data_IF_993188296697
#
_entry.id   IF_993188296697
#
_cell.length_a   1.000
_cell.length_b   1.000
_cell.length_c   1.000
_cell.angle_alpha   90.00
_cell.angle_beta   90.00
_cell.angle_gamma   90.00
#
_symmetry.space_group_name_H-M   'P 1'
#
loop_
_entity.id
_entity.type
_entity.pdbx_description
1 polymer ?
#
# COMPACT_ATOMS: atom_id res chain seq x y z
N UNK A 1 -40.65 -8.28 -66.62
CA UNK A 1 -39.89 -7.51 -65.77
C UNK A 1 -39.44 -7.76 -64.22
N UNK A 2 -40.43 -8.76 -63.57
CA UNK A 2 -41.08 -8.54 -62.43
C UNK A 2 -40.12 -9.43 -61.12
N UNK A 3 -38.89 -10.59 -61.96
CA UNK A 3 -38.46 -12.05 -61.49
C UNK A 3 -37.23 -11.21 -61.60
N UNK A 4 -36.49 -10.02 -62.34
CA UNK A 4 -34.90 -9.56 -62.73
C UNK A 4 -35.25 -8.50 -61.20
N UNK A 5 -36.37 -7.70 -60.64
CA UNK A 5 -36.20 -6.72 -59.74
C UNK A 5 -36.47 -7.65 -58.32
N UNK A 6 -37.04 -8.35 -58.53
CA UNK A 6 -37.43 -9.35 -57.36
C UNK A 6 -36.12 -10.16 -56.42
N UNK A 7 -35.15 -10.74 -57.31
CA UNK A 7 -33.96 -11.01 -57.22
C UNK A 7 -32.97 -10.07 -56.68
N UNK A 8 -32.46 -8.89 -57.62
CA UNK A 8 -32.22 -7.97 -57.07
C UNK A 8 -32.43 -7.36 -55.45
N UNK A 9 -33.63 -6.90 -55.30
CA UNK A 9 -34.19 -7.18 -54.13
C UNK A 9 -33.88 -7.79 -53.03
N UNK A 10 -33.75 -8.96 -53.54
CA UNK A 10 -33.33 -10.14 -51.88
C UNK A 10 -31.60 -9.82 -52.15
N UNK A 11 -30.87 -9.81 -53.06
CA UNK A 11 -29.34 -9.80 -52.75
C UNK A 11 -28.89 -8.57 -52.27
N UNK A 12 -29.78 -7.00 -52.56
CA UNK A 12 -29.34 -6.19 -51.45
C UNK A 12 -30.29 -6.24 -49.75
N UNK A 13 -31.52 -6.72 -49.69
CA UNK A 13 -31.43 -7.24 -48.51
C UNK A 13 -30.59 -8.17 -48.01
N UNK A 14 -30.32 -9.40 -48.34
CA UNK A 14 -29.12 -10.18 -47.98
C UNK A 14 -27.72 -9.02 -47.75
N UNK A 15 -27.74 -8.43 -48.32
CA UNK A 15 -26.32 -7.08 -47.93
C UNK A 15 -26.51 -6.24 -46.99
N UNK A 16 -27.61 -6.01 -46.80
CA UNK A 16 -27.99 -4.85 -46.18
C UNK A 16 -28.50 -5.63 -44.39
N UNK A 17 -28.47 -6.89 -44.42
CA UNK A 17 -28.45 -7.68 -43.39
C UNK A 17 -27.30 -8.08 -42.76
N UNK A 18 -26.09 -8.04 -43.87
CA UNK A 18 -24.71 -8.26 -43.46
C UNK A 18 -24.05 -7.01 -42.69
N UNK A 19 -24.75 -6.12 -42.99
CA UNK A 19 -24.01 -4.97 -42.72
C UNK A 19 -24.40 -4.39 -41.28
N UNK A 20 -25.52 -4.68 -40.76
CA UNK A 20 -26.41 -4.82 -39.67
C UNK A 20 -25.91 -5.50 -38.82
N UNK A 21 -25.28 -6.78 -38.81
CA UNK A 21 -24.29 -7.09 -37.75
C UNK A 21 -23.01 -7.05 -37.30
N UNK A 22 -22.59 -5.28 -38.10
CA UNK A 22 -20.98 -5.09 -38.09
C UNK A 22 -20.49 -4.44 -36.61
N UNK A 23 -21.61 -3.87 -36.01
CA UNK A 23 -21.45 -2.85 -34.93
C UNK A 23 -21.88 -2.68 -33.70
N UNK A 24 -21.63 -4.66 -33.02
CA UNK A 24 -22.32 -4.88 -31.55
C UNK A 24 -20.85 -4.92 -31.08
N UNK A 25 -19.96 -4.01 -30.54
CA UNK A 25 -18.62 -4.95 -29.74
C UNK A 25 -19.27 -4.80 -28.68
N UNK A 26 -18.94 -6.38 -27.88
CA UNK A 26 -18.59 -6.38 -27.02
C UNK A 26 -18.02 -5.32 -25.87
N UNK A 27 -19.00 -4.83 -25.02
CA UNK A 27 -17.67 -3.83 -23.88
C UNK A 27 -17.80 -4.73 -23.04
N UNK A 28 -18.19 -6.24 -22.73
CA UNK A 28 -17.68 -6.87 -21.69
C UNK A 28 -16.14 -7.01 -21.80
N UNK A 29 -15.59 -7.80 -23.47
CA UNK A 29 -14.20 -8.12 -24.00
C UNK A 29 -13.07 -6.83 -23.63
N UNK A 30 -13.51 -5.70 -23.56
CA UNK A 30 -12.90 -4.57 -23.38
C UNK A 30 -12.55 -4.58 -21.49
N UNK A 31 -13.71 -5.08 -20.89
CA UNK A 31 -13.78 -5.00 -19.04
C UNK A 31 -12.83 -5.52 -18.89
N UNK A 32 -12.71 -7.15 -19.28
CA UNK A 32 -12.61 -8.16 -18.88
C UNK A 32 -11.24 -9.03 -19.71
N UNK A 33 -10.60 -8.58 -20.81
CA UNK A 33 -9.34 -8.80 -21.01
C UNK A 33 -8.09 -8.47 -20.36
N UNK A 34 -6.79 -9.31 -20.90
CA UNK A 34 -5.51 -8.82 -20.91
C UNK A 34 -5.20 -7.36 -20.62
N UNK A 35 -6.18 -6.22 -21.38
CA UNK A 35 -5.59 -5.22 -21.44
C UNK A 35 -7.39 -4.01 -20.49
N UNK A 36 -7.76 -4.97 -19.67
CA UNK A 36 -9.28 -4.76 -18.77
C UNK A 36 -9.23 -4.01 -17.64
N UNK A 37 -9.78 -3.33 -16.99
CA UNK A 37 -9.73 -2.66 -15.57
C UNK A 37 -9.24 -3.72 -14.77
N UNK A 38 -9.35 -4.81 -14.44
CA UNK A 38 -8.90 -5.63 -13.89
C UNK A 38 -7.85 -5.68 -13.65
N UNK A 39 -7.11 -6.62 -14.89
CA UNK A 39 -5.69 -6.89 -14.92
C UNK A 39 -4.94 -5.16 -14.85
N UNK A 40 -5.53 -4.05 -15.64
CA UNK A 40 -4.42 -2.95 -15.22
C UNK A 40 -4.74 -2.62 -13.28
N UNK A 41 -5.78 -2.48 -12.66
CA UNK A 41 -5.57 -2.79 -10.66
C UNK A 41 -5.07 -3.75 -10.45
N UNK A 42 -4.73 -4.97 -10.56
CA UNK A 42 -3.70 -5.80 -10.39
C UNK A 42 -1.95 -5.43 -10.29
N UNK A 43 -1.86 -4.82 -11.66
CA UNK A 43 -0.61 -4.29 -12.22
C UNK A 43 -0.85 -3.27 -11.20
N UNK A 44 -1.11 -2.43 -11.28
CA UNK A 44 -0.12 -1.21 -10.17
C UNK A 44 -0.81 -1.54 -8.85
N UNK A 45 -1.31 -2.33 -8.43
CA UNK A 45 -1.15 -2.59 -7.23
C UNK A 45 0.26 -3.66 -6.85
N UNK A 46 0.42 -4.75 -7.97
CA UNK A 46 1.63 -5.15 -8.02
C UNK A 46 2.67 -4.16 -7.97
N UNK A 47 2.79 -3.32 -8.71
CA UNK A 47 4.12 -2.85 -8.87
C UNK A 47 4.27 -1.67 -7.69
N UNK A 48 3.02 -0.79 -6.84
CA UNK A 48 3.19 -0.37 -5.27
C UNK A 48 3.70 -1.22 -4.51
N UNK A 49 3.19 -2.37 -4.27
CA UNK A 49 3.69 -3.55 -3.62
C UNK A 49 5.18 -3.37 -3.84
N UNK A 50 6.04 -4.02 -4.57
CA UNK A 50 6.86 -4.13 -5.48
C UNK A 50 7.96 -2.85 -4.78
N UNK A 51 7.28 -1.51 -5.44
CA UNK A 51 8.22 -0.03 -5.00
C UNK A 51 8.49 -0.14 -3.86
N UNK A 52 7.49 -0.18 -2.74
CA UNK A 52 7.37 -0.38 -0.81
C UNK A 52 8.14 -1.21 -0.43
N UNK A 53 8.46 -3.00 -1.22
CA UNK A 53 9.15 -3.39 -1.00
C UNK A 53 10.63 -2.81 -1.59
N UNK A 54 10.82 -2.85 -2.27
CA UNK A 54 12.31 -2.10 -2.81
C UNK A 54 12.87 -1.03 -2.04
N UNK A 55 12.12 0.19 -1.85
CA UNK A 55 12.41 1.13 -0.96
C UNK A 55 12.52 0.69 0.82
N UNK A 56 12.24 -0.46 1.14
CA UNK A 56 12.51 -1.36 2.73
C UNK A 56 14.01 -1.61 2.40
N UNK A 57 13.72 -2.36 1.34
CA UNK A 57 15.41 -2.82 1.44
C UNK A 57 16.53 -2.13 0.99
N UNK A 58 16.39 -0.63 0.22
CA UNK A 58 16.86 0.06 0.34
C UNK A 58 17.41 1.32 1.37
N UNK A 59 16.65 1.53 1.92
CA UNK A 59 16.76 1.84 3.37
C UNK A 59 17.46 1.07 4.18
N UNK A 60 17.72 -0.27 4.27
CA UNK A 60 18.48 -1.44 4.96
C UNK A 60 19.63 -1.33 4.09
N UNK A 61 20.39 -0.82 3.16
CA UNK A 61 21.15 -1.21 2.84
C UNK A 61 21.73 0.59 2.43
N UNK A 62 20.89 1.81 3.07
CA UNK A 62 22.16 3.31 3.36
C UNK A 62 21.27 4.06 2.54
N UNK A 63 20.10 3.28 1.08
CA UNK A 63 20.39 3.62 -0.05
C UNK A 63 18.95 4.94 0.05
N UNK A 64 18.51 5.87 -1.10
CA UNK A 64 17.40 6.82 -0.79
C UNK A 64 16.17 5.86 -1.56
N UNK A 65 14.97 6.55 -0.59
CA UNK A 65 13.81 6.32 -1.44
C UNK A 65 13.73 6.60 -2.50
N UNK A 66 12.75 6.28 -3.30
CA UNK A 66 12.29 6.68 -4.61
C UNK A 66 11.33 6.16 -5.16
N UNK A 67 10.09 6.79 -5.15
CA UNK A 67 8.67 6.70 -5.53
C UNK A 67 8.15 6.84 -6.75
N UNK A 68 7.46 5.97 -7.25
CA UNK A 68 6.64 6.35 -8.46
C UNK A 68 5.20 6.65 -8.71
N UNK A 69 4.54 7.90 -8.84
CA UNK A 69 3.15 7.88 -8.84
C UNK A 69 2.44 7.67 -10.48
N UNK A 70 2.12 7.27 -10.59
CA UNK A 70 0.89 6.82 -11.59
C UNK A 70 0.01 7.98 -11.67
N UNK A 71 0.36 8.49 -12.77
CA UNK A 71 -0.46 10.45 -12.95
C UNK A 71 -1.51 10.03 -13.77
N UNK A 72 -1.28 9.21 -15.02
CA UNK A 72 -2.25 8.52 -15.67
C UNK A 72 -2.15 7.44 -16.64
N UNK A 73 -3.69 6.62 -16.56
CA UNK A 73 -3.19 5.82 -17.71
C UNK A 73 -4.50 6.12 -18.88
N UNK A 74 -3.67 6.12 -19.88
CA UNK A 74 -4.51 6.53 -21.17
C UNK A 74 -4.38 5.08 -22.37
N UNK A 75 -5.64 4.27 -22.28
CA UNK A 75 -5.59 3.09 -23.31
C UNK A 75 -6.19 4.04 -24.27
N UNK A 76 -5.53 3.58 -25.49
CA UNK A 76 -6.06 3.42 -26.86
C UNK A 76 -6.05 2.03 -27.43
N UNK A 77 -7.55 1.84 -27.85
CA UNK A 77 -7.72 0.41 -28.45
C UNK A 77 -7.99 1.04 -30.10
N UNK A 78 -7.12 0.11 -30.73
CA UNK A 78 -7.05 -0.18 -32.11
C UNK A 78 -7.12 -1.58 -32.85
N UNK A 79 -8.16 -1.96 -33.77
CA UNK A 79 -8.48 -2.73 -34.38
C UNK A 79 -7.70 -2.71 -35.62
N UNK A 80 -6.49 -3.44 -35.93
CA UNK A 80 -6.06 -3.54 -37.42
C UNK A 80 -6.98 -5.01 -38.49
N UNK A 81 -7.88 -4.51 -39.21
CA UNK A 81 -8.00 -5.89 -40.35
C UNK A 81 -6.95 -5.48 -41.22
N UNK A 82 -6.31 -6.61 -41.12
CA UNK A 82 -5.52 -6.96 -42.29
C UNK A 82 -6.07 -8.40 -43.14
N UNK A 83 -6.42 -7.40 -44.51
CA UNK A 83 -6.71 -8.36 -45.05
C UNK A 83 -5.88 -8.88 -46.30
N UNK A 84 -5.31 -9.75 -45.78
CA UNK A 84 -4.21 -10.16 -47.28
C UNK A 84 -4.76 -10.76 -48.35
N UNK A 85 -4.80 -10.02 -49.79
CA UNK A 85 -5.11 -10.90 -50.55
C UNK A 85 -3.41 -11.87 -50.73
N UNK A 86 -3.45 -13.08 -50.66
CA UNK A 86 -1.90 -13.65 -51.22
C UNK A 86 -2.58 -14.43 -52.43
N UNK A 87 -1.81 -14.04 -53.67
CA UNK A 87 -2.03 -15.11 -54.90
C UNK A 87 -1.03 -16.10 -54.73
N UNK A 88 -1.22 -17.17 -54.63
CA UNK A 88 -0.53 -18.48 -54.75
C UNK A 88 -0.02 -18.68 -56.40
N UNK A 89 1.62 -19.08 -55.86
CA UNK A 89 2.50 -19.82 -56.92
C UNK A 89 1.86 -20.41 -56.96
N UNK A 90 1.56 -20.62 -58.51
CA UNK A 90 1.27 -22.04 -59.08
C UNK A 90 2.17 -23.53 -58.98
N UNK A 91 2.11 -24.21 -58.12
CA UNK A 91 2.93 -25.45 -58.29
C UNK A 91 2.76 -26.67 -56.97
N UNK A 92 2.11 -25.79 -55.91
CA UNK A 92 2.11 -26.39 -54.51
C UNK A 92 0.24 -27.16 -53.99
N UNK A 93 -0.28 -26.52 -54.26
CA UNK A 93 -1.90 -27.38 -54.45
C UNK A 93 -2.80 -27.24 -55.20
N UNK A 94 -4.16 -27.93 -55.40
CA UNK A 94 -5.04 -28.47 -56.23
C UNK A 94 -6.32 -28.22 -56.05
N UNK A 95 -6.93 -27.22 -55.23
CA UNK A 95 -7.85 -26.93 -54.48
C UNK A 95 -8.14 -25.18 -53.76
N UNK A 96 -9.39 -24.64 -54.20
CA UNK A 96 -9.64 -23.51 -54.27
C UNK A 96 -9.00 -22.45 -54.34
N UNK A 97 -8.91 -21.51 -55.51
CA UNK A 97 -8.30 -19.92 -55.80
C UNK A 97 -8.62 -18.89 -55.39
N UNK A 98 -8.89 -19.12 -54.01
CA UNK A 98 -9.61 -17.87 -52.91
C UNK A 98 -8.96 -18.24 -51.43
N UNK A 99 -8.25 -18.47 -51.00
CA UNK A 99 -8.02 -18.09 -49.33
C UNK A 99 -8.22 -16.72 -48.68
N UNK A 100 -9.59 -16.13 -48.30
CA UNK A 100 -9.59 -15.30 -47.59
C UNK A 100 -9.27 -15.86 -46.16
N UNK A 101 -8.28 -14.99 -46.00
CA UNK A 101 -7.94 -15.09 -44.25
C UNK A 101 -7.68 -13.66 -43.84
N UNK A 102 -9.04 -13.49 -42.95
CA UNK A 102 -9.26 -11.92 -42.31
C UNK A 102 -7.89 -12.68 -40.79
N UNK A 103 -7.08 -11.92 -40.55
CA UNK A 103 -6.77 -12.02 -39.41
C UNK A 103 -6.91 -10.79 -38.61
N UNK A 104 -7.90 -10.99 -37.58
CA UNK A 104 -7.85 -9.67 -36.67
C UNK A 104 -7.09 -9.80 -35.32
N UNK A 105 -5.92 -8.79 -36.18
CA UNK A 105 -4.98 -8.37 -35.09
C UNK A 105 -5.95 -7.08 -33.28
N UNK A 106 -5.99 -7.85 -32.44
CA UNK A 106 -5.85 -6.59 -32.03
C UNK A 106 -4.61 -6.37 -30.58
N UNK A 107 -4.33 -5.02 -30.80
CA UNK A 107 -3.39 -4.08 -30.41
C UNK A 107 -3.85 -3.15 -29.48
N UNK A 108 -3.88 -2.90 -28.07
CA UNK A 108 -4.08 -1.92 -26.99
C UNK A 108 -2.55 -1.80 -26.35
N UNK A 109 -2.02 -0.51 -26.74
CA UNK A 109 -1.32 0.34 -26.17
C UNK A 109 -1.18 1.40 -25.23
N UNK A 110 -1.80 0.87 -23.85
CA UNK A 110 -1.95 1.88 -22.64
C UNK A 110 -0.61 2.95 -22.55
N UNK A 111 -0.69 4.27 -22.69
CA UNK A 111 0.49 4.89 -22.21
C UNK A 111 0.36 5.10 -20.29
N UNK A 112 1.38 4.52 -19.71
CA UNK A 112 1.04 5.00 -18.27
C UNK A 112 2.33 6.25 -18.14
N UNK A 113 2.05 7.15 -17.43
CA UNK A 113 2.71 8.63 -17.30
C UNK A 113 2.98 8.04 -15.82
N UNK A 114 3.67 7.95 -15.62
CA UNK A 114 4.78 8.26 -13.98
C UNK A 114 5.42 9.56 -14.02
N UNK A 115 5.31 9.83 -12.49
CA UNK A 115 6.01 11.38 -11.80
C UNK A 115 6.23 10.76 -10.57
N UNK A 116 7.78 11.26 -10.43
CA UNK A 116 8.82 10.94 -9.28
C UNK A 116 8.16 11.81 -8.66
N UNK A 117 7.84 10.93 -7.04
CA UNK A 117 7.30 11.80 -5.72
C UNK A 117 8.81 12.58 -4.87
N UNK A 118 8.54 13.92 -5.55
CA UNK A 118 10.03 14.94 -4.97
C UNK A 118 9.40 15.96 -4.24
N UNK A 119 10.57 16.52 -3.97
CA UNK A 119 10.38 17.91 -3.64
C UNK A 119 9.10 18.03 -2.26
N UNK A 120 8.22 18.86 -2.38
CA UNK A 120 6.92 19.14 -1.66
C UNK A 120 5.78 18.09 -1.06
N UNK A 121 5.74 17.38 -1.79
CA UNK A 121 4.87 16.04 -1.59
C UNK A 121 5.85 15.04 -1.30
N UNK A 122 6.64 15.21 -1.30
CA UNK A 122 7.66 13.84 -0.66
C UNK A 122 7.35 14.55 1.01
N UNK A 123 8.00 15.54 1.34
CA UNK A 123 7.81 16.07 2.13
C UNK A 123 6.84 15.82 2.95
N UNK A 124 5.62 16.12 2.58
CA UNK A 124 4.28 16.00 3.27
C UNK A 124 3.87 14.43 3.90
N UNK A 125 3.72 13.81 2.44
CA UNK A 125 3.59 12.25 2.52
C UNK A 125 4.62 11.18 3.27
N UNK A 126 5.52 11.67 2.37
CA UNK A 126 6.41 10.60 3.86
C UNK A 126 7.54 10.92 4.70
N UNK A 127 7.59 12.65 4.94
CA UNK A 127 8.96 12.78 5.95
C UNK A 127 7.53 13.39 7.45
N UNK A 128 6.43 14.07 6.91
CA UNK A 128 5.92 14.48 7.81
C UNK A 128 5.05 13.32 8.97
N UNK A 129 5.12 13.34 10.38
CA UNK A 129 4.04 12.52 11.00
C UNK A 129 2.95 12.45 11.04
N UNK A 130 2.55 10.99 10.74
CA UNK A 130 0.93 10.71 11.23
C UNK A 130 0.25 11.14 11.84
N UNK A 131 -1.12 12.12 11.51
CA UNK A 131 -2.21 12.43 11.91
C UNK A 131 -2.40 11.14 13.30
N UNK A 132 -3.28 12.08 14.60
CA UNK A 132 -3.71 10.72 15.55
C UNK A 132 -4.94 10.35 14.79
N UNK A 133 -5.62 11.45 14.06
CA UNK A 133 -7.02 10.96 13.79
C UNK A 133 -7.11 9.73 12.35
N UNK A 134 -5.88 9.79 11.61
CA UNK A 134 -5.24 8.43 10.69
C UNK A 134 -5.27 7.01 11.56
N UNK A 135 -4.23 7.47 13.11
CA UNK A 135 -3.78 6.28 14.07
C UNK A 135 -5.51 5.98 14.33
N UNK A 136 -6.30 6.84 14.53
CA UNK A 136 -7.96 6.15 15.26
C UNK A 136 -8.22 5.37 14.24
N UNK A 137 -8.86 6.29 12.95
CA UNK A 137 -9.34 5.38 11.80
C UNK A 137 -8.74 4.26 11.31
N UNK A 138 -7.61 3.99 11.57
CA UNK A 138 -6.80 2.66 11.25
C UNK A 138 -7.52 1.67 12.87
N UNK A 139 -7.12 2.09 13.14
CA UNK A 139 -8.14 1.10 14.93
C UNK A 139 -9.25 0.69 14.96
N UNK A 140 -10.35 1.74 14.22
CA UNK A 140 -11.52 1.74 13.95
C UNK A 140 -12.18 1.21 12.73
N UNK A 141 -11.31 0.51 11.44
CA UNK A 141 -11.05 -0.36 10.53
C UNK A 141 -10.98 -1.87 10.86
N UNK A 142 -10.89 -1.74 11.91
CA UNK A 142 -10.69 -3.26 12.79
C UNK A 142 -8.87 -3.51 12.82
N UNK A 143 -7.89 -2.73 12.78
CA UNK A 143 -6.65 -2.97 12.47
C UNK A 143 -6.46 -3.41 14.20
N UNK A 144 -5.17 -4.48 14.86
CA UNK A 144 -4.95 -4.67 16.09
C UNK A 144 -3.80 -3.45 16.27
N UNK A 145 -4.80 -2.93 18.03
CA UNK A 145 -3.88 -1.70 18.24
C UNK A 145 -2.14 -1.94 18.18
N UNK A 146 -2.09 -2.89 18.50
CA UNK A 146 -0.49 -3.81 19.17
C UNK A 146 0.02 -3.03 17.82
N UNK A 147 0.10 -3.46 16.47
CA UNK A 147 0.66 -3.57 14.86
C UNK A 147 0.46 -2.12 14.87
N UNK A 148 -0.89 -1.17 15.11
CA UNK A 148 -0.50 0.33 14.86
C UNK A 148 0.10 0.87 15.41
N UNK A 149 0.39 0.62 17.01
CA UNK A 149 1.22 1.15 17.78
C UNK A 149 2.87 1.05 17.58
N UNK A 150 2.75 -0.35 17.25
CA UNK A 150 4.73 -1.03 17.36
C UNK A 150 5.16 -0.16 15.75
N UNK A 151 4.28 -0.22 14.89
CA UNK A 151 4.30 0.60 13.47
C UNK A 151 4.72 2.13 13.30
N UNK A 152 3.45 2.73 14.02
CA UNK A 152 3.21 3.95 13.68
C UNK A 152 3.71 5.01 14.92
N UNK A 153 3.93 4.51 16.18
CA UNK A 153 3.81 5.20 17.02
C UNK A 153 5.72 5.23 17.65
N UNK A 154 6.05 6.90 17.83
CA UNK A 154 7.67 7.07 18.51
C UNK A 154 7.24 7.04 19.72
N UNK A 155 6.60 7.79 20.48
CA UNK A 155 6.43 7.78 21.96
C UNK A 155 4.61 7.63 22.33
N UNK A 156 4.63 6.95 23.38
CA UNK A 156 3.68 6.80 23.87
C UNK A 156 3.80 7.23 25.51
N UNK A 157 3.28 8.57 25.91
CA UNK A 157 4.24 8.93 27.25
C UNK A 157 5.59 9.06 27.24
N UNK A 158 5.56 8.40 28.46
CA UNK A 158 7.52 8.77 28.75
C UNK A 158 7.82 7.27 28.17
N UNK A 159 7.07 6.17 27.38
CA UNK A 159 7.06 4.52 27.07
C UNK A 159 7.82 5.25 25.27
N UNK A 160 9.01 4.77 25.22
CA UNK A 160 9.20 5.03 24.00
C UNK A 160 9.14 3.83 23.14
N UNK A 161 9.22 3.61 21.43
CA UNK A 161 9.20 2.80 20.96
C UNK A 161 10.20 2.73 20.44
N UNK A 162 10.86 2.21 20.83
CA UNK A 162 12.52 1.77 20.30
C UNK A 162 12.91 0.68 19.19
N UNK A 163 14.04 0.71 18.22
CA UNK A 163 14.61 0.17 17.51
C UNK A 163 14.86 -0.87 18.23
N UNK A 164 15.44 -1.95 17.50
CA UNK A 164 15.77 -3.42 18.08
C UNK A 164 17.66 -3.25 18.43
N UNK A 165 18.26 -2.26 17.30
CA UNK A 165 19.36 -2.05 17.33
C UNK A 165 20.28 -0.99 18.22
N UNK A 166 21.56 -1.19 19.35
CA UNK A 166 22.24 -0.17 20.25
C UNK A 166 21.73 -0.09 20.99
N UNK A 167 20.48 -0.88 21.59
CA UNK A 167 20.45 -0.21 22.72
C UNK A 167 21.03 -0.78 24.37
N UNK A 168 21.03 0.29 25.50
CA UNK A 168 21.30 0.14 26.58
C UNK A 168 20.08 -0.61 27.63
N UNK A 169 20.74 -1.01 28.22
CA UNK A 169 19.29 -1.73 29.52
C UNK A 169 18.50 -0.82 30.24
N UNK A 170 19.20 0.57 30.19
CA UNK A 170 18.04 1.31 30.52
C UNK A 170 16.49 1.31 29.70
N UNK A 171 17.11 1.56 28.60
CA UNK A 171 16.76 1.88 27.43
C UNK A 171 15.53 0.91 27.22
N UNK A 172 15.93 -0.10 27.24
CA UNK A 172 15.38 -1.73 26.97
C UNK A 172 14.08 -2.44 28.36
N UNK A 173 14.45 -1.52 29.29
CA UNK A 173 13.07 -1.25 30.27
C UNK A 173 12.61 -0.34 29.78
N UNK A 174 12.53 0.71 29.26
CA UNK A 174 11.33 1.92 28.98
C UNK A 174 10.67 1.06 27.55
N UNK A 175 11.10 0.83 26.95
CA UNK A 175 10.40 -0.24 25.72
C UNK A 175 10.03 -1.39 26.25
N UNK A 176 10.03 -1.87 27.03
CA UNK A 176 8.87 -2.99 27.80
C UNK A 176 8.01 -2.50 28.36
N UNK A 177 7.92 -1.18 29.01
CA UNK A 177 7.05 -0.35 29.60
C UNK A 177 5.85 -0.20 28.26
N UNK A 178 6.39 0.28 27.50
CA UNK A 178 5.45 0.56 25.93
C UNK A 178 5.10 -0.75 25.87
N UNK A 179 5.41 -1.82 25.35
CA UNK A 179 5.00 -3.10 24.86
C UNK A 179 4.37 -3.29 25.98
N UNK A 180 4.29 -3.49 27.20
CA UNK A 180 3.17 -4.00 28.25
C UNK A 180 2.06 -3.03 28.30
N UNK A 181 2.35 -1.54 28.00
CA UNK A 181 0.64 -0.85 27.78
C UNK A 181 0.20 -1.57 26.90
N UNK A 182 0.57 -1.45 25.71
CA UNK A 182 -0.09 -1.80 24.17
C UNK A 182 -0.80 -3.40 24.55
N UNK A 183 0.04 -4.00 24.94
CA UNK A 183 -0.68 -5.42 25.51
C UNK A 183 -2.09 -5.52 26.08
N UNK A 184 -2.00 -4.81 27.06
CA UNK A 184 -3.42 -4.70 28.07
C UNK A 184 -4.43 -4.32 27.23
N UNK A 185 -3.74 -3.08 26.05
CA UNK A 185 -4.88 -2.63 25.51
C UNK A 185 -5.33 -3.55 24.66
N UNK A 186 -4.35 -4.77 23.97
CA UNK A 186 -4.74 -5.63 22.63
C UNK A 186 -6.03 -6.58 23.62
N UNK A 187 -5.68 -6.55 24.63
CA UNK A 187 -6.46 -7.50 25.46
C UNK A 187 -7.66 -6.95 25.59
N UNK A 188 -7.80 -5.91 25.87
CA UNK A 188 -9.43 -5.11 26.01
C UNK A 188 -9.87 -4.93 24.96
N UNK A 189 -9.71 -4.25 23.52
CA UNK A 189 -9.89 -4.62 22.17
C UNK A 189 -10.60 -5.49 21.79
N UNK A 190 -9.52 -7.11 22.13
CA UNK A 190 -10.22 -8.47 21.46
C UNK A 190 -11.21 -8.33 22.49
N UNK A 191 -11.65 -8.20 23.52
CA UNK A 191 -12.88 -7.77 24.40
C UNK A 191 -13.99 -6.77 24.14
N UNK A 192 -13.54 -6.20 23.03
CA UNK A 192 -14.90 -5.09 22.79
C UNK A 192 -14.29 -4.07 23.76
N UNK A 193 -13.41 -3.85 24.77
CA UNK A 193 -13.83 -3.03 26.06
C UNK A 193 -12.69 -1.52 25.91
N UNK A 194 -12.09 -1.69 24.28
CA UNK A 194 -11.07 -0.86 24.19
C UNK A 194 -12.33 0.40 23.48
N UNK A 195 -12.06 1.78 24.03
CA UNK A 195 -12.83 2.63 22.71
C UNK A 195 -11.74 3.63 22.92
N UNK A 196 -11.38 4.28 21.73
CA UNK A 196 -10.58 5.22 20.85
C UNK A 196 -11.24 6.61 20.07
N UNK A 197 -11.21 7.77 21.07
CA UNK A 197 -12.07 9.29 20.89
C UNK A 197 -10.44 9.56 19.98
N UNK A 198 -11.30 10.91 19.44
CA UNK A 198 -10.23 12.29 19.10
C UNK A 198 -11.16 12.93 20.18
N UNK A 199 -10.15 13.97 20.83
CA UNK A 199 -10.73 15.63 21.84
C UNK A 199 -10.08 16.72 21.29
N UNK A 200 -10.66 17.48 21.10
CA UNK A 200 -10.31 18.70 20.52
C UNK A 200 -10.31 19.66 22.10
N UNK A 201 -9.32 20.37 21.69
CA UNK A 201 -9.52 21.21 23.04
C UNK A 201 -8.72 22.76 22.85
N UNK A 202 -9.67 24.24 22.86
CA UNK A 202 -9.54 25.54 22.26
C UNK A 202 -9.00 25.90 24.00
N UNK A 203 -7.99 26.40 24.18
CA UNK A 203 -7.57 27.30 25.04
C UNK A 203 -5.96 28.33 24.19
N UNK A 204 -6.55 29.73 24.60
CA UNK A 204 -6.09 30.86 24.18
C UNK A 204 -6.00 30.99 22.26
N UNK A 205 -6.58 30.65 21.86
CA UNK A 205 -6.35 30.43 20.40
C UNK A 205 -5.51 29.54 19.96
N UNK A 206 -4.71 28.46 20.48
CA UNK A 206 -4.27 27.18 20.31
C UNK A 206 -5.25 26.00 20.40
N UNK A 207 -5.18 25.03 19.59
CA UNK A 207 -5.60 24.28 19.14
C UNK A 207 -5.10 22.92 19.65
N UNK A 208 -5.75 21.97 20.98
CA UNK A 208 -4.93 21.14 21.15
C UNK A 208 -5.45 19.60 20.86
N UNK A 209 -4.74 19.01 20.29
CA UNK A 209 -5.86 18.01 19.73
C UNK A 209 -5.49 16.39 20.99
N UNK A 210 -5.95 15.73 21.28
CA UNK A 210 -5.71 14.70 22.66
C UNK A 210 -6.71 12.97 21.66
N UNK A 211 -5.38 12.52 21.79
CA UNK A 211 -6.23 10.92 21.24
C UNK A 211 -6.46 10.25 23.07
N UNK A 212 -7.62 10.39 23.28
CA UNK A 212 -9.06 9.74 24.11
C UNK A 212 -9.33 8.16 24.18
N UNK A 213 -8.68 7.59 25.01
CA UNK A 213 -9.32 6.17 25.68
C UNK A 213 -10.01 6.07 26.70
N UNK A 214 -11.20 5.40 26.23
CA UNK A 214 -11.85 5.13 27.66
C UNK A 214 -11.71 3.63 28.13
N UNK A 215 -11.73 2.80 29.08
CA UNK A 215 -11.06 1.72 29.50
C UNK A 215 -12.17 1.46 30.92
N UNK A 216 -12.64 0.24 31.38
CA UNK A 216 -13.46 -0.01 32.44
C UNK A 216 -12.66 0.20 33.52
N UNK A 217 -13.30 0.37 34.23
CA UNK A 217 -12.71 0.64 35.66
C UNK A 217 -12.93 -0.93 36.53
N UNK A 218 -14.03 -1.30 36.21
CA UNK A 218 -14.09 -3.02 36.98
C UNK A 218 -13.46 -4.34 36.59
N UNK A 219 -12.35 -3.58 35.22
CA UNK A 219 -11.84 -4.51 34.66
C UNK A 219 -10.06 -4.63 35.00
N UNK A 220 -9.28 -5.72 35.20
CA UNK A 220 -7.93 -5.52 36.05
C UNK A 220 -7.31 -4.48 34.90
N UNK A 221 -7.18 -5.03 33.11
CA UNK A 221 -6.09 -4.95 32.70
C UNK A 221 -6.43 -2.88 32.32
N UNK A 222 -8.45 -2.68 32.71
CA UNK A 222 -8.22 -1.05 33.04
C UNK A 222 -7.89 -0.41 34.12
N UNK A 223 -7.95 -0.87 35.09
CA UNK A 223 -6.82 -0.80 36.36
C UNK A 223 -5.20 -0.47 36.21
N UNK A 224 -4.91 -1.43 35.47
CA UNK A 224 -3.39 -1.70 35.33
C UNK A 224 -3.14 -0.53 34.14
N UNK A 225 -3.88 -0.49 33.00
CA UNK A 225 -3.39 0.81 32.15
C UNK A 225 -3.95 2.22 32.58
N UNK A 226 -4.57 2.35 33.58
CA UNK A 226 -5.08 3.68 34.02
C UNK A 226 -3.62 4.14 35.57
N UNK A 227 -3.31 3.00 36.27
CA UNK A 227 -2.29 3.29 37.20
C UNK A 227 -0.67 3.62 36.01
N UNK A 228 -0.64 2.52 34.92
CA UNK A 228 0.56 2.98 34.36
C UNK A 228 0.79 4.38 33.94
N UNK A 229 -0.46 4.99 32.96
CA UNK A 229 -0.77 6.23 32.59
C UNK A 229 -1.08 6.92 33.46
N UNK A 230 -1.15 6.74 34.80
CA UNK A 230 -1.42 7.82 36.02
C UNK A 230 -2.38 8.82 35.65
N UNK A 231 -3.45 7.96 35.58
CA UNK A 231 -5.06 8.67 35.24
C UNK A 231 -5.84 8.26 36.74
N UNK A 232 -6.35 8.99 36.95
CA UNK A 232 -7.43 8.71 38.17
C UNK A 232 -8.44 9.21 37.59
N UNK A 233 -8.79 9.96 36.55
CA UNK A 233 -9.98 10.61 36.46
C UNK A 233 -10.92 9.40 35.84
N UNK A 234 -11.87 8.94 36.31
CA UNK A 234 -12.67 8.54 36.17
C UNK A 234 -14.86 8.85 35.50
N UNK A 235 -15.40 8.51 34.46
CA UNK A 235 -16.82 8.54 34.01
C UNK A 235 -17.15 7.60 33.75
N UNK A 236 -18.31 7.60 34.19
CA UNK A 236 -19.51 6.70 33.91
C UNK A 236 -18.62 5.12 33.56
N UNK A 237 -18.35 4.87 34.70
CA UNK A 237 -17.53 3.15 35.12
C UNK A 237 -16.53 3.30 34.46
N UNK A 238 -15.76 3.97 33.58
CA UNK A 238 -14.77 3.74 32.68
C UNK A 238 -13.66 5.13 33.58
N UNK A 239 -12.18 4.50 33.44
CA UNK A 239 -11.23 5.57 32.82
C UNK A 239 -10.87 6.01 31.97
N UNK A 240 -11.04 7.69 32.02
CA UNK A 240 -10.74 8.36 30.79
C UNK A 240 -9.34 8.94 30.76
N UNK A 241 -8.85 8.85 29.61
CA UNK A 241 -7.30 8.80 29.98
C UNK A 241 -7.05 9.63 28.45
N UNK A 242 -6.62 10.78 28.37
CA UNK A 242 -6.46 12.16 27.36
C UNK A 242 -4.57 11.88 27.05
N UNK A 243 -4.30 12.05 26.27
CA UNK A 243 -3.48 11.74 25.92
C UNK A 243 -3.03 13.18 24.40
N UNK A 244 -2.02 13.54 25.07
CA UNK A 244 -1.90 15.63 24.29
C UNK A 244 -0.72 15.12 23.23
N UNK A 245 -1.48 15.18 21.62
CA UNK A 245 -0.64 15.23 20.61
C UNK A 245 0.60 15.59 20.80
N UNK A 246 1.90 15.45 20.63
CA UNK A 246 3.02 16.02 20.58
C UNK A 246 3.34 16.13 22.06
N UNK A 247 3.04 17.60 23.01
CA UNK A 247 3.02 17.58 24.45
C UNK A 247 2.49 18.00 25.37
N UNK A 248 1.69 18.22 26.18
CA UNK A 248 0.94 18.77 26.97
C UNK A 248 1.59 20.00 27.43
N UNK A 249 0.88 20.96 28.31
CA UNK A 249 1.21 22.22 29.19
C UNK A 249 2.13 22.33 29.75
N UNK A 250 2.75 21.00 30.13
CA UNK A 250 4.01 21.25 30.88
C UNK A 250 5.26 20.98 30.21
N UNK A 251 5.12 20.31 28.83
CA UNK A 251 5.92 19.74 28.53
C UNK A 251 6.06 18.84 28.44
N UNK A 252 5.66 17.68 29.07
CA UNK A 252 5.46 16.16 29.11
C UNK A 252 5.55 15.85 27.71
N UNK A 253 5.77 14.90 27.46
CA UNK A 253 5.32 14.51 25.96
C UNK A 253 3.93 13.56 26.45
N UNK A 254 3.61 13.64 25.33
CA UNK A 254 1.72 12.89 25.23
C UNK A 254 1.81 11.69 24.18
N UNK A 255 1.73 11.49 23.11
CA UNK A 255 1.37 11.06 21.98
C UNK A 255 2.62 11.44 20.97
N UNK A 256 4.06 10.93 20.55
CA UNK A 256 4.60 11.23 19.24
C UNK A 256 4.02 10.01 18.29
N UNK A 257 3.40 10.33 16.75
CA UNK A 257 3.21 9.49 15.99
C UNK A 257 4.97 9.34 15.08
N UNK A 258 5.03 8.61 14.45
CA UNK A 258 5.91 8.32 13.23
C UNK A 258 5.30 9.07 12.10
N UNK A 259 6.26 9.65 11.46
CA UNK A 259 6.25 9.52 9.83
C UNK A 259 6.23 8.21 8.92
N UNK A 260 5.85 8.00 7.77
CA UNK A 260 5.89 6.76 6.89
C UNK A 260 7.56 6.51 6.96
N UNK A 261 8.41 7.21 6.57
CA UNK A 261 9.99 7.58 6.80
C UNK A 261 10.49 6.74 7.78
N UNK A 262 9.88 7.30 9.43
CA UNK A 262 10.21 6.14 10.10
C UNK A 262 9.96 5.05 10.79
N UNK A 263 8.61 4.90 10.00
CA UNK A 263 7.61 3.50 9.94
C UNK A 263 8.82 2.54 9.03
N UNK A 264 8.59 2.86 7.73
CA UNK A 264 10.00 2.37 6.64
C UNK A 264 11.05 1.74 7.30
N UNK A 265 11.94 3.12 8.44
CA UNK A 265 13.33 3.20 8.49
C UNK A 265 13.27 1.87 9.13
N UNK A 266 11.73 1.80 10.50
CA UNK A 266 11.77 0.57 11.18
C UNK A 266 11.79 -0.61 10.65
N UNK A 267 10.74 -0.69 9.71
CA UNK A 267 10.48 -2.02 9.08
C UNK A 267 11.72 -2.48 8.36
N UNK A 268 12.87 -1.83 7.58
CA UNK A 268 13.74 -1.95 6.99
C UNK A 268 14.60 -3.01 7.96
N UNK A 269 14.67 -2.69 9.05
CA UNK A 269 15.74 -3.47 10.19
C UNK A 269 14.92 -5.19 10.06
N UNK A 270 13.68 -5.55 9.67
CA UNK A 270 13.77 -6.72 9.39
C UNK A 270 13.96 -7.30 7.97
N UNK A 271 14.38 -6.89 7.27
CA UNK A 271 14.99 -7.12 5.92
C UNK A 271 16.24 -8.04 5.96
N UNK A 272 16.19 -9.34 5.62
CA UNK A 272 17.40 -10.45 5.96
C UNK A 272 18.52 -10.37 4.74
N UNK A 273 19.62 -9.40 5.70
CA UNK A 273 20.95 -9.61 4.73
C UNK A 273 21.66 -10.80 4.35
N UNK A 274 22.10 -10.51 2.97
CA UNK A 274 22.66 -12.24 2.73
C UNK A 274 23.95 -12.02 3.19
N UNK A 275 24.76 -13.31 3.80
CA UNK A 275 25.96 -12.79 4.57
C UNK A 275 27.03 -11.99 3.82
N UNK A 276 26.82 -12.46 1.76
CA UNK A 276 27.75 -10.91 1.09
C UNK A 276 27.66 -9.65 1.24
N UNK A 277 26.45 -9.21 2.14
CA UNK A 277 26.60 -7.61 2.18
C UNK A 277 25.99 -7.68 3.05
N UNK A 278 26.53 -8.44 4.32
CA UNK A 278 26.76 -7.94 5.85
C UNK A 278 27.35 -6.64 6.31
N UNK A 279 29.00 -6.97 5.64
CA UNK A 279 29.52 -5.70 5.77
C UNK A 279 29.52 -4.51 5.32
N UNK A 280 28.28 -4.43 4.70
CA UNK A 280 27.77 -3.17 3.28
C UNK A 280 26.54 -2.47 4.53
N UNK A 281 25.73 -3.10 5.28
CA UNK A 281 25.07 -3.21 6.37
C UNK A 281 25.11 -2.99 7.76
N UNK A 282 26.06 -3.38 7.80
CA UNK A 282 27.06 -3.21 9.37
C UNK A 282 26.84 -1.96 9.69
N UNK A 283 25.99 -1.69 10.45
CA UNK A 283 25.82 0.01 11.55
C UNK A 283 27.06 -0.03 12.72
N UNK A 284 27.95 0.33 12.76
CA UNK A 284 28.77 0.29 14.13
C UNK A 284 28.49 -0.05 15.39
N UNK A 285 27.03 0.21 15.61
CA UNK A 285 26.68 0.12 17.11
C UNK A 285 25.56 -0.99 17.32
N UNK A 286 26.27 -2.27 16.93
CA UNK A 286 25.20 -3.51 17.46
C UNK A 286 26.02 -3.42 18.76
N UNK A 287 24.83 -3.26 19.72
CA UNK A 287 24.96 -4.00 21.09
C UNK A 287 24.94 -5.56 20.94
N UNK A 288 25.91 -6.08 21.51
CA UNK A 288 26.42 -7.42 21.55
C UNK A 288 25.64 -8.01 22.73
N UNK A 289 24.61 -7.53 22.96
CA UNK A 289 23.78 -8.15 23.88
C UNK A 289 22.33 -9.17 23.06
N UNK A 290 22.12 -10.28 23.05
CA UNK A 290 21.39 -10.78 22.70
C UNK A 290 19.76 -10.11 23.22
N UNK A 291 19.13 -9.55 22.59
CA UNK A 291 17.85 -8.82 22.91
C UNK A 291 16.89 -10.52 22.58
N UNK A 292 15.75 -10.23 23.66
CA UNK A 292 14.55 -11.43 23.77
C UNK A 292 13.97 -10.84 22.60
N UNK A 293 13.45 -12.02 21.93
CA UNK A 293 12.02 -11.49 21.01
C UNK A 293 10.67 -11.20 21.84
N UNK A 294 10.52 -11.18 22.54
CA UNK A 294 10.02 -11.08 24.21
C UNK A 294 10.04 -9.49 24.31
N UNK A 295 10.84 -8.83 23.86
CA UNK A 295 10.75 -7.43 23.74
C UNK A 295 10.63 -6.69 22.99
N UNK A 296 11.16 -7.16 21.67
CA UNK A 296 10.65 -6.76 20.41
C UNK A 296 9.87 -7.63 19.44
N UNK A 297 8.52 -7.42 19.52
CA UNK A 297 7.30 -8.11 18.52
C UNK A 297 7.89 -8.01 17.00
N UNK A 298 8.46 -9.36 16.50
CA UNK A 298 8.89 -9.17 15.02
C UNK A 298 7.45 -8.83 14.39
N UNK A 299 7.69 -7.41 13.97
CA UNK A 299 6.51 -7.23 12.85
C UNK A 299 5.93 -7.79 11.30
N UNK A 300 7.39 -7.73 10.70
CA UNK A 300 7.63 -8.05 9.42
C UNK A 300 8.59 -8.85 9.36
N UNK A 301 9.20 -9.91 8.35
CA UNK A 301 10.21 -10.56 7.97
C UNK A 301 10.54 -10.73 6.30
N UNK A 302 11.41 -10.15 5.98
CA UNK A 302 12.02 -9.86 4.40
C UNK A 302 13.14 -10.83 3.89
N UNK A 303 12.58 -12.21 3.85
CA UNK A 303 13.34 -13.19 3.14
C UNK A 303 14.53 -12.51 2.00
N UNK A 304 15.17 -13.44 1.70
CA UNK A 304 16.33 -13.25 0.70
C UNK A 304 16.50 -14.65 0.15
N UNK A 305 17.36 -14.83 -1.46
CA UNK A 305 17.20 -15.61 -1.93
C UNK A 305 17.77 -15.69 -3.38
N UNK A 306 18.97 -16.84 -4.11
CA UNK A 306 19.61 -16.21 -5.18
C UNK A 306 19.22 -16.16 -6.80
N UNK A 307 17.59 -16.63 -6.39
CA UNK A 307 16.87 -17.07 -7.81
C UNK A 307 15.65 -16.87 -7.14
N UNK A 308 14.92 -15.99 -8.34
CA UNK A 308 13.24 -15.59 -8.11
C UNK A 308 12.58 -16.55 -7.01
N UNK A 309 12.22 -16.25 -6.09
CA UNK A 309 11.28 -17.04 -5.30
C UNK A 309 9.63 -17.53 -6.05
N UNK A 310 9.45 -18.83 -5.99
CA UNK A 310 7.71 -19.39 -6.42
C UNK A 310 6.80 -19.16 -5.74
N UNK A 311 6.99 -18.99 -4.23
CA UNK A 311 5.99 -18.95 -3.52
C UNK A 311 5.82 -17.70 -2.57
N UNK A 312 5.93 -16.27 -3.31
CA UNK A 312 6.07 -14.78 -2.67
C UNK A 312 4.81 -14.06 -2.59
N UNK A 313 4.53 -13.73 -1.69
CA UNK A 313 3.46 -12.76 -2.09
C UNK A 313 3.54 -11.29 -2.47
N UNK A 314 4.94 -10.86 -2.19
CA UNK A 314 5.85 -10.17 -3.59
C UNK A 314 7.16 -10.13 -3.21
N UNK A 315 8.06 -9.92 -4.38
CA UNK A 315 9.45 -10.07 -4.42
C UNK A 315 9.97 -9.04 -5.32
N UNK A 316 11.49 -8.42 -4.95
CA UNK A 316 12.22 -7.37 -5.62
C UNK A 316 13.31 -7.95 -6.03
N UNK A 317 14.07 -8.00 -7.31
CA UNK A 317 15.99 -7.86 -7.07
C UNK A 317 16.33 -6.96 -6.91
N UNK A 318 17.28 -6.34 -6.14
CA UNK A 318 18.17 -5.61 -5.68
C UNK A 318 20.13 -6.44 -5.17
N UNK A 319 20.74 -5.66 -6.21
CA UNK A 319 21.98 -6.68 -5.81
C UNK A 319 22.14 -8.13 -6.16
N UNK A 320 21.64 -8.11 -7.35
CA UNK A 320 21.56 -9.77 -8.01
C UNK A 320 21.15 -10.87 -6.33
N UNK A 321 20.38 -10.26 -5.73
CA UNK A 321 19.47 -10.56 -4.90
C UNK A 321 18.35 -10.66 -4.83
N UNK A 322 17.77 -11.64 -4.30
CA UNK A 322 15.84 -11.52 -4.84
C UNK A 322 15.68 -11.27 -2.84
N UNK A 323 14.60 -10.19 -2.90
CA UNK A 323 14.50 -9.88 -1.63
C UNK A 323 12.87 -10.01 -1.84
N UNK A 324 12.10 -10.76 -0.33
CA UNK A 324 10.65 -11.22 -0.70
C UNK A 324 9.91 -11.52 0.63
N UNK A 325 8.63 -11.17 0.83
CA UNK A 325 7.93 -11.69 1.81
C UNK A 325 7.12 -13.36 1.27
N UNK A 326 6.94 -14.08 2.05
CA UNK A 326 6.26 -15.35 2.00
C UNK A 326 4.82 -15.28 1.44
N UNK A 327 4.39 -16.23 0.63
CA UNK A 327 3.09 -15.96 0.60
C UNK A 327 2.25 -16.73 2.09
N UNK A 328 2.62 -17.72 1.95
CA UNK A 328 2.24 -18.32 3.62
C UNK A 328 2.36 -17.42 4.63
N UNK A 329 3.26 -16.50 5.37
CA UNK A 329 3.21 -15.73 6.35
C UNK A 329 2.29 -14.43 6.21
N UNK A 330 1.66 -14.95 6.54
CA UNK A 330 0.19 -13.99 7.06
C UNK A 330 0.21 -12.86 8.08
N UNK A 331 1.97 -12.36 8.73
CA UNK A 331 1.52 -11.67 10.12
C UNK A 331 2.74 -10.72 9.43
N UNK A 332 3.83 -11.13 8.12
CA UNK A 332 4.28 -10.05 7.81
C UNK A 332 3.35 -9.27 6.75
N UNK A 333 2.57 -10.13 6.18
CA UNK A 333 1.59 -9.70 5.04
C UNK A 333 0.53 -8.75 5.82
N UNK A 334 0.25 -8.74 7.26
CA UNK A 334 -0.50 -7.84 7.73
C UNK A 334 0.10 -6.61 7.71
N UNK A 335 1.24 -6.42 8.54
CA UNK A 335 2.09 -5.56 8.80
C UNK A 335 2.47 -4.74 7.27
N UNK A 336 2.72 -5.31 6.43
CA UNK A 336 2.93 -4.81 5.20
C UNK A 336 2.05 -4.13 4.18
N UNK A 337 0.47 -4.71 4.61
CA UNK A 337 -0.48 -3.85 3.92
C UNK A 337 -1.23 -2.94 4.75
N UNK A 338 -0.88 -2.92 6.05
CA UNK A 338 -0.66 -1.69 7.24
C UNK A 338 -0.29 -0.38 6.73
N UNK A 339 1.73 -0.85 6.04
CA UNK A 339 2.30 0.09 5.82
C UNK A 339 2.24 1.15 4.07
N UNK A 340 1.10 0.15 3.74
CA UNK A 340 0.30 0.56 2.44
C UNK A 340 -0.68 0.95 2.38
N UNK A 341 -1.40 0.97 3.68
CA UNK A 341 -2.92 1.72 3.90
C UNK A 341 -2.38 3.03 4.47
N UNK A 342 -1.44 2.98 5.43
CA UNK A 342 -0.70 4.47 5.88
C UNK A 342 0.01 5.44 4.73
N UNK A 343 0.79 4.77 3.68
CA UNK A 343 1.06 5.58 2.61
C UNK A 343 0.01 5.45 1.87
N UNK A 344 -1.34 5.24 1.59
CA UNK A 344 -2.27 5.22 1.11
C UNK A 344 -3.25 6.65 1.12
N UNK A 345 -3.38 6.63 2.70
CA UNK A 345 -3.96 7.78 3.74
C UNK A 345 -3.22 9.27 3.60
N UNK A 346 -1.57 8.94 3.31
CA UNK A 346 -1.39 10.19 3.24
C UNK A 346 -1.76 11.13 2.01
N UNK A 347 -1.49 10.25 1.07
CA UNK A 347 -1.05 10.70 -0.15
C UNK A 347 -2.64 11.59 -0.90
N UNK A 348 -3.71 11.15 0.04
CA UNK A 348 -5.13 11.83 -0.41
C UNK A 348 -5.30 13.60 0.20
N UNK A 349 -4.03 13.78 0.89
CA UNK A 349 -3.69 15.63 1.64
C UNK A 349 -2.97 16.42 0.11
N UNK A 350 -2.74 14.86 -0.86
CA UNK A 350 -2.38 16.19 -2.29
C UNK A 350 -3.30 16.08 -3.13
N UNK A 351 -3.80 17.82 -3.50
CA UNK A 351 -4.38 18.51 -4.41
C UNK A 351 -4.23 17.87 -5.65
N UNK A 352 -5.17 16.70 -6.13
CA UNK A 352 -5.04 15.80 -7.50
C UNK A 352 -5.39 17.43 -8.69
N UNK A 353 -4.10 17.78 -8.92
CA UNK A 353 -4.47 18.97 -10.26
C UNK A 353 -5.26 17.50 -11.22
N UNK A 354 -6.03 17.61 -11.51
CA UNK A 354 -6.17 16.37 -13.01
C UNK A 354 -5.53 16.94 -14.36
N UNK A 355 -5.44 16.02 -14.61
CA UNK A 355 -4.56 16.51 -16.46
C UNK A 355 -5.23 17.59 -17.09
N UNK A 356 -4.72 18.11 -17.83
CA UNK A 356 -5.94 19.17 -18.59
C UNK A 356 -5.20 18.73 -19.80
N UNK A 357 -6.02 17.43 -20.21
CA UNK A 357 -6.09 17.01 -22.08
C UNK A 357 -6.25 18.18 -22.95
N UNK A 358 -5.55 18.46 -23.68
CA UNK A 358 -5.35 19.33 -24.79
C UNK A 358 -5.52 18.20 -26.07
N UNK A 359 -6.85 17.17 -26.69
CA UNK A 359 -6.57 16.52 -27.54
C UNK A 359 -6.36 17.83 -29.13
N UNK A 360 -5.61 16.79 -29.85
CA UNK A 360 -5.56 17.54 -31.20
C UNK A 360 -6.70 17.49 -31.50
N UNK A 361 -7.59 18.40 -32.56
CA UNK A 361 -8.91 18.77 -32.96
C UNK A 361 -7.93 17.67 -34.53
N UNK A 362 -8.37 16.56 -34.66
CA UNK A 362 -7.55 16.26 -36.33
C UNK A 362 -8.60 16.37 -37.53
N UNK A 363 -8.07 17.27 -38.04
CA UNK A 363 -8.15 17.78 -39.33
C UNK A 363 -8.68 16.59 -40.57
N UNK A 364 -9.99 16.31 -40.69
CA UNK A 364 -10.29 15.34 -41.64
C UNK A 364 -9.99 14.97 -43.08
#
# INVERSE_FOLDING_TARGET
MTKLLYNLMRKLLFAIAFVCIGCNFPSKIAMNGSGGRGAYNIAIQTTNSEEMLLNLVRLRYGELLSFLEVSSVITQHSIKNIVTVGIPIPGFNKTNPANLRGETQWQSQPTIQYTPLQGGDFANQIMQPLNIETIQQIIYSGWDIDRVFLLAIENFREFPNLHREGLAPKELKRHKKFHNVINLMTKLQMKGLLQVGIREEQKNDSKFRKLQFAVPVDNQYGKEIANMMKEEKTADGRYIINISEGFDEYGNIGILPRSLLSCMYSLSKYVMIPEKDIKICESSDISKHKISPKIFKELLIIHNSNRKPKDSYVCVKHRDTWFYIKDGDIHSKKTFLLLLELYDLQSGRSKVQGPLLTLPTGTG
#
